data_IF_452736707653
#
_entry.id   IF_452736707653
#
_cell.length_a   1.000
_cell.length_b   1.000
_cell.length_c   1.000
_cell.angle_alpha   90.00
_cell.angle_beta   90.00
_cell.angle_gamma   90.00
#
_symmetry.space_group_name_H-M   'P 1'
#
loop_
_entity.id
_entity.type
_entity.pdbx_description
1 polymer ?
#
# COMPACT_ATOMS: atom_id res chain seq x y z
N UNK A 1 6.71 -5.80 -1.43
CA UNK A 1 6.64 -4.02 -0.37
C UNK A 1 5.99 -4.51 1.31
N UNK A 2 6.32 -3.84 1.84
CA UNK A 2 5.70 -3.71 3.29
C UNK A 2 5.34 -2.26 3.53
N UNK A 3 4.56 -2.23 4.50
CA UNK A 3 4.07 -0.57 5.54
C UNK A 3 4.76 -1.13 6.75
N UNK A 4 4.90 0.13 7.27
CA UNK A 4 5.39 -0.05 8.91
C UNK A 4 4.89 1.16 9.59
N UNK A 5 4.48 2.09 8.75
CA UNK A 5 3.63 3.19 9.39
C UNK A 5 2.77 4.28 8.15
N UNK A 6 1.53 4.38 8.41
CA UNK A 6 0.65 5.02 7.68
C UNK A 6 0.10 6.38 8.92
N UNK A 7 0.40 7.41 8.50
CA UNK A 7 -0.56 8.94 9.04
C UNK A 7 -1.09 9.46 8.27
N UNK A 8 -1.98 9.92 8.58
CA UNK A 8 -2.92 10.58 7.61
C UNK A 8 -3.74 11.88 8.88
N UNK A 9 -3.62 13.16 7.54
CA UNK A 9 -3.72 14.40 8.47
C UNK A 9 -4.73 15.34 7.64
N UNK A 10 -5.86 15.56 8.13
CA UNK A 10 -6.86 16.33 7.92
C UNK A 10 -7.36 16.06 5.97
N UNK A 11 -7.38 14.59 6.16
CA UNK A 11 -8.02 13.64 5.31
C UNK A 11 -9.45 13.46 5.09
N UNK A 12 -10.30 13.98 4.40
CA UNK A 12 -10.98 13.82 4.27
C UNK A 12 -11.98 14.27 5.76
N UNK A 13 -12.32 13.59 6.26
CA UNK A 13 -13.16 13.54 7.60
C UNK A 13 -12.31 12.95 8.78
N UNK A 14 -10.89 12.78 8.48
CA UNK A 14 -9.88 12.05 8.97
C UNK A 14 -8.89 13.70 9.82
N UNK A 15 -9.15 13.55 11.05
CA UNK A 15 -8.89 15.06 11.49
C UNK A 15 -7.22 14.45 11.57
N UNK A 16 -6.82 13.26 12.46
CA UNK A 16 -5.39 12.41 12.27
C UNK A 16 -5.75 11.29 12.89
N UNK A 17 -4.68 10.69 12.18
CA UNK A 17 -4.56 9.27 12.22
C UNK A 17 -3.38 8.78 12.33
N UNK A 18 -2.85 7.96 13.15
CA UNK A 18 -1.49 7.50 13.25
C UNK A 18 -1.80 6.22 13.28
N UNK A 19 -1.02 5.29 12.12
CA UNK A 19 -1.34 3.68 12.14
C UNK A 19 -0.04 2.65 12.29
N UNK A 20 0.55 1.77 13.15
CA UNK A 20 1.69 1.35 13.16
C UNK A 20 1.43 0.04 12.98
N UNK A 21 1.89 -0.93 11.45
CA UNK A 21 1.75 -2.49 11.15
C UNK A 21 2.65 -3.31 12.43
N UNK A 22 3.10 -4.44 12.47
CA UNK A 22 3.32 -5.56 12.89
C UNK A 22 4.40 -5.01 11.86
N UNK A 23 5.73 -6.51 12.28
CA UNK A 23 6.76 -6.48 11.51
C UNK A 23 6.02 -7.66 10.77
N UNK A 24 5.30 -8.79 11.23
CA UNK A 24 4.78 -10.18 10.63
C UNK A 24 3.70 -10.45 10.55
N UNK A 25 2.68 -11.11 9.98
CA UNK A 25 1.14 -11.65 10.36
C UNK A 25 0.35 -10.55 9.33
N UNK A 26 -1.32 -10.63 10.00
CA UNK A 26 -2.27 -10.49 9.61
C UNK A 26 -3.10 -8.89 10.04
N UNK A 27 -3.10 -8.03 9.83
CA UNK A 27 -3.49 -6.93 10.07
C UNK A 27 -5.28 -6.26 9.63
N UNK A 28 -5.68 -6.66 10.68
CA UNK A 28 -7.49 -6.78 10.39
C UNK A 28 -7.62 -5.34 11.05
N UNK A 29 -8.54 -4.67 9.63
CA UNK A 29 -8.73 -3.06 10.64
C UNK A 29 -10.20 -2.87 10.40
N UNK A 30 -10.58 -3.27 11.98
CA UNK A 30 -12.19 -3.47 11.92
C UNK A 30 -12.87 -1.77 12.71
N UNK A 31 -14.41 -1.66 12.60
CA UNK A 31 -14.79 -0.76 12.86
C UNK A 31 -16.12 -0.27 12.55
N UNK A 32 -16.92 0.33 13.13
CA UNK A 32 -17.98 1.26 12.44
C UNK A 32 -18.12 1.70 10.83
N UNK A 33 -19.08 1.80 10.00
CA UNK A 33 -19.10 2.20 8.59
C UNK A 33 -18.51 3.99 9.08
N UNK A 34 -18.08 4.02 7.56
CA UNK A 34 -17.39 5.50 7.72
C UNK A 34 -16.38 6.00 8.98
N UNK A 35 -15.59 5.24 9.36
CA UNK A 35 -14.22 5.84 10.52
C UNK A 35 -13.20 5.51 9.38
N UNK A 36 -13.13 5.49 8.28
CA UNK A 36 -12.27 5.95 7.18
C UNK A 36 -11.41 4.33 7.08
N UNK A 37 -11.97 3.30 7.12
CA UNK A 37 -11.27 1.97 7.02
C UNK A 37 -10.45 2.07 5.10
N UNK A 38 -11.48 2.32 4.03
CA UNK A 38 -11.17 2.13 2.78
C UNK A 38 -10.72 3.31 2.36
N UNK A 39 -10.49 4.78 3.59
CA UNK A 39 -9.49 5.81 2.97
C UNK A 39 -8.31 5.55 3.32
N UNK A 40 -8.07 5.30 4.23
CA UNK A 40 -6.48 4.35 4.02
C UNK A 40 -5.81 3.46 3.33
N UNK A 41 -6.43 2.66 2.63
CA UNK A 41 -5.97 1.76 1.32
C UNK A 41 -5.91 3.06 -0.03
N UNK A 42 -7.11 3.94 0.12
CA UNK A 42 -7.17 5.44 -1.00
C UNK A 42 -5.96 6.24 -0.70
N UNK A 43 -5.96 6.61 1.08
CA UNK A 43 -4.42 7.24 0.99
C UNK A 43 -3.16 6.87 0.45
N UNK A 44 -2.93 5.83 0.89
CA UNK A 44 -1.57 5.14 0.26
C UNK A 44 -1.83 4.98 -1.17
N UNK A 45 -2.56 4.67 -1.96
CA UNK A 45 -2.91 4.68 -3.40
C UNK A 45 -2.70 6.03 -4.08
N UNK A 46 -3.16 7.31 -3.36
CA UNK A 46 -2.99 8.52 -3.73
C UNK A 46 -1.50 8.97 -3.45
N UNK A 47 -0.67 8.74 -2.24
CA UNK A 47 0.53 8.76 -2.30
C UNK A 47 1.55 8.32 -2.70
N UNK A 48 0.80 7.06 -3.26
CA UNK A 48 2.24 6.77 -4.58
C UNK A 48 2.06 6.84 -5.86
N UNK A 49 0.51 6.65 -6.19
CA UNK A 49 0.66 7.60 -7.78
C UNK A 49 0.20 8.66 -7.93
N UNK A 50 -0.32 9.75 -7.19
CA UNK A 50 -1.00 11.58 -7.78
C UNK A 50 0.57 12.17 -7.13
N UNK A 51 0.54 12.72 -8.06
CA UNK A 51 1.42 13.93 -7.67
C UNK A 51 0.97 15.02 -6.67
N UNK A 52 1.28 15.48 -5.97
CA UNK A 52 0.59 16.77 -4.64
C UNK A 52 0.01 17.88 -5.43
N UNK A 53 0.09 18.26 -6.47
CA UNK A 53 -0.34 19.25 -7.27
C UNK A 53 -1.69 18.72 -8.45
N UNK A 54 -2.08 17.34 -8.65
CA UNK A 54 -2.64 16.87 -9.70
C UNK A 54 -3.78 17.61 -9.25
N UNK A 55 -4.84 17.89 -10.45
CA UNK A 55 -6.02 18.29 -9.72
C UNK A 55 -6.99 17.23 -10.65
N UNK A 56 -6.29 15.73 -10.32
CA UNK A 56 -7.49 15.07 -10.54
C UNK A 56 -8.50 14.54 -9.46
N UNK A 57 -9.75 14.15 -9.81
CA UNK A 57 -11.19 14.07 -9.15
C UNK A 57 -10.51 13.48 -7.64
N UNK A 58 -9.66 12.45 -7.82
CA UNK A 58 -9.51 11.58 -6.74
C UNK A 58 -8.67 12.36 -5.48
N UNK A 59 -7.90 13.61 -6.36
CA UNK A 59 -7.03 14.56 -4.92
C UNK A 59 -8.23 15.75 -5.08
N UNK A 60 -8.83 16.07 -6.04
CA UNK A 60 -10.12 16.91 -5.18
C UNK A 60 -10.93 16.61 -3.80
N UNK A 61 -11.41 15.00 -4.08
CA UNK A 61 -12.22 14.53 -2.88
C UNK A 61 -11.75 14.22 -1.59
N UNK A 62 -10.13 14.53 -1.47
CA UNK A 62 -9.34 14.38 -0.79
C UNK A 62 -9.19 15.90 0.57
N UNK A 63 -9.84 16.95 0.05
CA UNK A 63 -10.26 17.93 0.85
C UNK A 63 -10.67 17.45 2.06
N UNK A 64 -9.91 18.44 3.23
CA UNK A 64 -11.25 18.45 4.29
C UNK A 64 -12.40 18.93 4.01
N UNK A 65 -13.76 18.68 4.55
CA UNK A 65 -14.80 19.32 4.47
C UNK A 65 -14.69 20.49 5.43
N UNK A 66 -14.08 20.28 6.67
CA UNK A 66 -14.06 21.37 8.01
C UNK A 66 -13.38 22.11 8.08
N UNK A 67 -12.48 21.90 7.48
CA UNK A 67 -11.26 23.42 7.50
C UNK A 67 -10.43 23.16 6.04
N UNK A 68 -10.51 24.90 5.95
CA UNK A 68 -9.57 24.96 4.48
C UNK A 68 -7.67 24.59 4.85
N UNK A 69 -7.18 23.43 5.01
CA UNK A 69 -6.48 23.16 4.84
C UNK A 69 -5.55 21.95 4.32
N UNK A 70 -4.61 21.97 4.20
CA UNK A 70 -4.21 20.77 3.14
C UNK A 70 -4.24 19.37 3.36
N UNK A 71 -4.50 17.92 3.24
CA UNK A 71 -4.79 16.77 3.20
C UNK A 71 -3.17 16.37 3.19
N UNK A 72 -2.67 16.04 4.34
CA UNK A 72 -1.52 14.95 4.49
C UNK A 72 -1.60 13.63 4.75
N UNK A 73 -1.08 13.01 4.12
CA UNK A 73 -0.25 11.44 3.96
C UNK A 73 1.25 10.94 4.24
N UNK A 74 1.27 10.52 4.74
CA UNK A 74 2.94 9.61 5.02
C UNK A 74 2.44 8.27 5.84
N UNK A 75 3.78 7.89 4.53
CA UNK A 75 4.17 6.90 5.02
C UNK A 75 5.23 6.13 5.42
N UNK A 76 6.08 5.20 5.99
CA UNK A 76 7.05 4.63 6.00
C UNK A 76 7.08 3.32 5.42
N UNK A 77 7.41 2.90 4.39
CA UNK A 77 7.73 1.81 3.34
C UNK A 77 9.16 1.61 3.39
N UNK A 78 8.95 -0.40 3.34
CA UNK A 78 10.19 -0.96 2.95
C UNK A 78 9.84 -1.45 1.51
N UNK A 79 11.09 -1.69 0.77
CA UNK A 79 10.64 -2.37 -0.31
C UNK A 79 12.22 -2.53 -1.32
N UNK A 80 12.58 -4.14 -1.31
CA UNK A 80 13.64 -4.98 -1.80
C UNK A 80 14.28 -3.95 -0.96
N UNK A 81 15.73 -3.70 -1.16
CA UNK A 81 16.92 -2.99 -0.38
C UNK A 81 16.43 -1.46 0.23
N UNK A 82 15.47 -1.13 0.01
CA UNK A 82 15.09 0.36 0.33
C UNK A 82 14.06 0.60 1.55
N UNK A 83 14.49 1.05 2.14
CA UNK A 83 13.30 2.13 3.04
C UNK A 83 13.22 3.02 3.47
N UNK A 84 12.30 3.93 3.44
CA UNK A 84 11.95 5.41 3.35
C UNK A 84 10.80 5.50 3.90
N UNK A 85 10.82 7.11 4.18
CA UNK A 85 9.41 7.91 4.71
C UNK A 85 9.26 8.87 3.44
N UNK A 86 7.65 8.49 3.18
CA UNK A 86 7.29 9.18 1.60
C UNK A 86 6.30 9.93 2.60
N UNK A 87 6.58 11.18 2.43
CA UNK A 87 5.24 12.38 2.58
C UNK A 87 4.75 13.27 1.53
N UNK A 88 3.59 13.22 1.41
CA UNK A 88 2.48 14.24 0.39
C UNK A 88 1.44 14.97 1.28
N UNK A 89 1.89 16.20 0.65
CA UNK A 89 0.60 17.16 1.23
C UNK A 89 0.44 17.70 0.07
N UNK A 90 -1.46 17.56 0.16
CA UNK A 90 -2.07 17.80 -0.95
C UNK A 90 -2.90 19.09 -0.97
N UNK A 91 -3.66 20.02 -2.08
CA UNK A 91 -4.38 21.43 -1.73
C UNK A 91 -3.40 22.56 -1.21
N UNK A 92 -3.79 23.04 -0.16
CA UNK A 92 -2.89 24.09 0.20
C UNK A 92 -1.18 23.80 0.76
N UNK A 93 -0.54 24.73 0.28
CA UNK A 93 0.91 24.61 0.40
C UNK A 93 0.79 22.70 0.03
N UNK A 94 0.92 22.02 -1.35
CA UNK A 94 1.35 21.33 -1.89
C UNK A 94 2.80 20.65 -2.24
N UNK A 95 3.13 19.73 -1.30
CA UNK A 95 4.39 19.48 -0.76
C UNK A 95 4.78 18.14 -0.65
N UNK A 96 5.91 17.37 -1.81
CA UNK A 96 6.19 16.48 -1.64
C UNK A 96 7.44 16.05 -1.07
N UNK A 97 7.74 15.13 -0.31
CA UNK A 97 9.18 15.17 0.68
C UNK A 97 9.21 13.46 0.63
N UNK A 98 10.26 12.69 0.43
CA UNK A 98 11.02 11.51 0.32
C UNK A 98 12.24 11.54 1.50
N UNK A 99 12.55 10.81 2.76
CA UNK A 99 13.44 10.93 3.13
C UNK A 99 14.04 9.21 2.90
N UNK A 100 14.82 9.09 2.48
CA UNK A 100 15.49 7.74 2.30
C UNK A 100 16.25 7.31 3.97
N UNK A 101 16.12 6.07 4.57
CA UNK A 101 16.35 5.65 5.44
C UNK A 101 17.17 4.31 4.82
N UNK A 102 17.55 3.40 4.53
CA UNK A 102 17.97 2.78 3.46
C UNK A 102 17.98 2.60 2.33
N UNK A 103 19.33 1.97 1.51
CA UNK A 103 20.76 1.54 1.99
C UNK A 103 21.52 2.54 2.29
N UNK A 104 21.04 3.92 2.02
CA UNK A 104 22.00 5.01 2.39
C UNK A 104 20.80 6.27 2.60
N UNK A 105 21.20 7.12 3.71
CA UNK A 105 20.52 7.91 4.03
C UNK A 105 20.00 9.79 2.85
N UNK A 106 19.39 9.78 2.27
CA UNK A 106 19.05 10.83 1.43
C UNK A 106 17.87 11.35 1.50
N UNK A 107 17.44 12.82 1.34
CA UNK A 107 16.68 13.65 1.46
C UNK A 107 15.79 14.45 -0.32
N UNK A 108 14.95 14.30 -0.39
CA UNK A 108 14.60 14.77 -1.97
C UNK A 108 13.43 15.46 -1.51
N UNK A 109 12.85 16.16 -2.72
CA UNK A 109 11.49 17.02 -2.60
C UNK A 109 10.67 17.09 -4.12
N UNK A 110 9.66 17.35 -4.01
CA UNK A 110 8.72 17.72 -5.35
C UNK A 110 8.42 16.55 -6.04
N UNK A 111 8.93 16.82 -7.31
CA UNK A 111 8.92 16.14 -8.44
C UNK A 111 10.04 15.09 -8.23
N UNK A 112 11.03 15.54 -8.15
CA UNK A 112 12.30 14.71 -7.77
C UNK A 112 12.14 13.33 -6.97
N UNK A 113 11.23 13.72 -5.70
CA UNK A 113 10.92 12.60 -4.57
C UNK A 113 9.87 11.77 -5.39
N UNK A 114 8.97 12.60 -5.98
CA UNK A 114 7.89 11.59 -6.83
C UNK A 114 8.86 10.65 -7.70
N UNK A 115 9.33 11.14 -8.60
CA UNK A 115 10.16 10.04 -9.67
C UNK A 115 10.69 9.19 -8.92
N UNK A 116 11.71 9.11 -8.12
CA UNK A 116 12.47 8.16 -6.48
C UNK A 116 11.42 7.20 -6.58
N UNK A 117 10.74 7.39 -5.99
CA UNK A 117 9.99 6.54 -5.21
C UNK A 117 9.04 5.68 -6.53
N UNK A 118 8.39 5.99 -7.65
CA UNK A 118 7.78 5.23 -8.94
C UNK A 118 9.05 4.38 -9.27
N UNK A 119 10.33 5.02 -9.58
CA UNK A 119 11.84 4.32 -10.01
C UNK A 119 11.83 2.97 -8.47
N UNK A 120 11.58 3.32 -8.01
CA UNK A 120 12.15 1.98 -6.97
C UNK A 120 11.19 0.97 -6.56
N UNK A 121 9.68 1.52 -6.83
CA UNK A 121 8.25 0.54 -7.24
C UNK A 121 8.26 -0.22 -8.45
N UNK A 122 9.16 0.50 -9.21
CA UNK A 122 8.96 -0.51 -10.44
C UNK A 122 9.82 -1.41 -10.40
N UNK A 123 11.12 -1.25 -9.78
CA UNK A 123 12.07 -1.75 -9.71
C UNK A 123 11.58 -3.25 -8.58
N UNK A 124 11.14 -3.25 -7.62
CA UNK A 124 11.04 -3.77 -6.58
C UNK A 124 9.42 -4.32 -6.46
N UNK A 125 8.30 -3.98 -7.28
CA UNK A 125 7.45 -4.54 -6.72
C UNK A 125 6.56 -4.77 -8.19
N UNK A 126 5.89 -5.80 -8.44
CA UNK A 126 5.00 -5.75 -9.27
C UNK A 126 3.47 -5.12 -9.15
N UNK A 127 3.71 -4.30 -10.03
CA UNK A 127 2.17 -3.19 -9.82
C UNK A 127 1.18 -3.66 -10.27
N UNK A 128 1.30 -4.56 -11.26
CA UNK A 128 -0.16 -5.13 -11.97
C UNK A 128 -0.55 -6.33 -10.66
N UNK A 129 0.11 -7.12 -9.95
CA UNK A 129 -0.35 -7.96 -9.23
C UNK A 129 -0.61 -7.10 -7.86
N UNK A 130 -0.07 -6.43 -7.19
CA UNK A 130 -0.39 -5.17 -6.07
C UNK A 130 -1.37 -4.67 -6.76
N UNK A 131 -1.98 -4.35 -7.81
CA UNK A 131 -3.31 -3.89 -8.44
C UNK A 131 -4.30 -5.13 -8.23
N UNK A 132 -4.37 -5.91 -8.11
CA UNK A 132 -5.32 -6.76 -8.70
C UNK A 132 -5.61 -7.28 -7.29
N UNK A 133 -4.35 -7.79 -6.02
CA UNK A 133 -4.72 -8.00 -4.87
C UNK A 133 -5.27 -6.56 -4.23
N UNK A 134 -5.96 -5.62 -4.74
CA UNK A 134 -6.47 -4.53 -4.09
C UNK A 134 -8.12 -4.77 -4.81
N UNK A 135 -8.83 -5.45 -3.84
CA UNK A 135 -10.53 -5.43 -3.66
C UNK A 135 -11.07 -4.68 -3.71
N UNK A 136 -11.13 -3.55 -3.96
CA UNK A 136 -12.23 -2.12 -2.78
C UNK A 136 -13.66 -2.25 -3.36
N UNK A 137 -14.24 -2.00 -1.97
CA UNK A 137 -15.94 -2.66 -2.10
C UNK A 137 -16.88 -1.45 -3.38
N UNK A 138 -16.04 -1.03 -3.98
CA UNK A 138 -16.77 -0.15 -4.80
C UNK A 138 -16.45 -1.15 -5.99
N UNK A 139 -15.62 -1.55 -6.35
CA UNK A 139 -15.06 -2.12 -7.59
C UNK A 139 -16.00 -3.32 -8.31
N UNK A 140 -16.12 -3.23 -9.42
CA UNK A 140 -16.88 -4.46 -10.60
C UNK A 140 -15.16 -5.42 -10.09
N UNK A 141 -16.01 -6.46 -9.61
CA UNK A 141 -15.18 -8.21 -9.66
C UNK A 141 -14.89 -8.08 -11.26
N UNK A 142 -14.35 -7.67 -12.18
CA UNK A 142 -14.00 -7.69 -13.43
C UNK A 142 -12.25 -8.53 -13.28
N UNK A 143 -11.87 -9.60 -13.67
CA UNK A 143 -11.11 -10.41 -13.41
C UNK A 143 -9.73 -9.67 -13.85
N UNK A 144 -8.67 -9.40 -12.87
CA UNK A 144 -7.74 -8.66 -13.36
C UNK A 144 -6.87 -9.97 -14.33
N UNK A 145 -6.43 -9.00 -15.71
CA UNK A 145 -5.19 -9.91 -16.68
C UNK A 145 -3.95 -9.83 -15.65
N UNK A 146 -3.56 -11.34 -15.40
CA UNK A 146 -2.24 -11.48 -14.74
C UNK A 146 -1.58 -12.48 -15.29
N UNK A 147 -1.58 -12.74 -16.91
CA UNK A 147 -1.02 -13.50 -17.91
C UNK A 147 0.06 -12.96 -17.77
N UNK A 148 0.27 -11.38 -17.65
CA UNK A 148 1.87 -10.97 -17.86
C UNK A 148 2.66 -10.91 -16.42
N UNK A 149 1.78 -11.46 -15.38
CA UNK A 149 2.91 -11.43 -14.14
C UNK A 149 3.91 -12.50 -13.65
N UNK A 150 5.30 -11.94 -13.91
CA UNK A 150 6.31 -13.17 -13.95
C UNK A 150 6.31 -13.14 -12.40
N UNK A 151 6.03 -12.45 -11.03
CA UNK A 151 6.10 -12.63 -10.23
C UNK A 151 4.72 -13.68 -9.52
N UNK A 152 3.22 -13.47 -10.15
CA UNK A 152 2.40 -14.83 -9.87
C UNK A 152 2.83 -16.02 -10.50
N UNK A 153 3.34 -16.24 -11.55
CA UNK A 153 3.97 -17.16 -12.48
C UNK A 153 5.13 -17.87 -11.55
N UNK A 154 5.83 -17.05 -10.70
CA UNK A 154 6.99 -18.00 -9.72
C UNK A 154 6.45 -18.32 -8.19
N UNK A 155 5.20 -17.60 -8.27
CA UNK A 155 4.79 -17.67 -6.78
C UNK A 155 4.06 -19.67 -7.27
N UNK A 156 3.47 -19.18 -7.96
CA UNK A 156 2.28 -20.25 -8.57
C UNK A 156 4.02 -21.94 -9.04
N UNK A 157 4.58 -21.43 -9.27
CA UNK A 157 5.97 -22.46 -9.56
C UNK A 157 6.29 -23.17 -8.09
N UNK A 158 6.84 -22.14 -7.36
CA UNK A 158 7.08 -22.42 -5.92
C UNK A 158 6.14 -23.27 -5.22
N UNK A 159 5.05 -23.05 -4.96
CA UNK A 159 4.02 -23.88 -4.37
C UNK A 159 3.95 -25.20 -5.35
N UNK A 160 3.64 -25.15 -6.49
CA UNK A 160 3.11 -26.26 -7.51
C UNK A 160 4.73 -27.48 -6.87
N UNK A 161 6.12 -27.01 -7.20
CA UNK A 161 7.41 -27.94 -6.96
C UNK A 161 7.46 -27.94 -5.72
N UNK A 162 6.57 -26.87 -4.47
CA UNK A 162 6.62 -27.62 -2.81
C UNK A 162 5.19 -28.75 -2.66
N UNK A 163 4.41 -28.67 -3.89
CA UNK A 163 3.31 -29.89 -4.01
C UNK A 163 3.96 -31.45 -4.14
N UNK A 164 5.03 -30.86 -4.78
CA UNK A 164 5.51 -32.31 -5.62
C UNK A 164 6.56 -33.25 -4.92
N UNK A 165 7.26 -31.77 -4.02
CA UNK A 165 7.98 -32.58 -2.96
C UNK A 165 7.20 -33.38 -2.20
N UNK A 166 6.22 -32.74 -1.31
CA UNK A 166 5.19 -32.86 -0.43
C UNK A 166 4.75 -34.17 -0.27
N UNK A 167 4.52 -34.63 -2.02
CA UNK A 167 3.63 -35.51 -2.41
C UNK A 167 4.71 -36.74 -2.66
N UNK A 168 6.43 -36.54 -2.48
CA UNK A 168 7.12 -37.57 -2.86
C UNK A 168 7.73 -37.63 -1.78
N UNK A 169 7.39 -37.28 -0.59
CA UNK A 169 8.07 -37.70 0.80
C UNK A 169 7.08 -37.99 1.97
N UNK A 170 5.78 -38.26 1.15
CA UNK A 170 4.66 -39.62 2.03
C UNK A 170 3.87 -38.50 2.93
N UNK A 171 3.94 -36.99 3.37
CA UNK A 171 3.73 -36.29 4.15
C UNK A 171 2.40 -35.58 3.87
N UNK A 172 1.30 -35.73 3.80
CA UNK A 172 0.09 -34.95 3.83
C UNK A 172 -0.18 -34.98 5.46
N UNK A 173 0.61 -33.73 6.07
CA UNK A 173 0.12 -33.96 7.21
C UNK A 173 -1.66 -32.57 7.30
N UNK A 174 -2.51 -33.18 7.50
CA UNK A 174 -3.74 -33.16 7.80
C UNK A 174 -4.06 -31.51 9.09
N UNK A 175 -3.46 -30.16 8.70
CA UNK A 175 -3.33 -29.52 9.38
C UNK A 175 -4.08 -28.15 8.33
N UNK A 176 -5.13 -28.09 9.47
CA UNK A 176 -5.90 -27.01 8.43
C UNK A 176 -7.44 -26.67 8.97
N UNK A 177 -7.83 -27.25 9.34
CA UNK A 177 -9.43 -27.11 9.68
C UNK A 177 -9.66 -27.30 11.23
N UNK A 178 -9.48 -26.32 11.81
CA UNK A 178 -9.70 -26.42 13.18
C UNK A 178 -9.60 -24.76 14.22
N UNK A 179 -10.97 -24.47 13.46
CA UNK A 179 -11.32 -22.69 14.36
C UNK A 179 -11.86 -22.36 13.79
N UNK A 180 -13.28 -21.95 13.23
CA UNK A 180 -14.22 -21.14 13.32
C UNK A 180 -15.40 -22.21 14.12
N UNK A 181 -15.51 -21.55 15.59
CA UNK A 181 -16.37 -21.95 16.28
C UNK A 181 -16.09 -21.39 18.03
N UNK A 182 -16.32 -20.14 18.04
CA UNK A 182 -16.88 -19.72 19.20
C UNK A 182 -16.50 -18.69 19.05
#
# INVERSE_FOLDING_TARGET
MKLHRLTLTNYRGITHRDIEFPDHGVVIVSGANEIGKTSMLEALDLLLEAKDRSTKKEVKQVKPTHADVGAEVIAEISTGPYRFVYRKRFHKRAETELTMLAPRREQLTGDEAHDRVRAMLAETVDMDLWQAQRVLQSASTSAADLSGSDALSRALDVVAGAVDDAAAAGAVDTLLIDRIDE
#
